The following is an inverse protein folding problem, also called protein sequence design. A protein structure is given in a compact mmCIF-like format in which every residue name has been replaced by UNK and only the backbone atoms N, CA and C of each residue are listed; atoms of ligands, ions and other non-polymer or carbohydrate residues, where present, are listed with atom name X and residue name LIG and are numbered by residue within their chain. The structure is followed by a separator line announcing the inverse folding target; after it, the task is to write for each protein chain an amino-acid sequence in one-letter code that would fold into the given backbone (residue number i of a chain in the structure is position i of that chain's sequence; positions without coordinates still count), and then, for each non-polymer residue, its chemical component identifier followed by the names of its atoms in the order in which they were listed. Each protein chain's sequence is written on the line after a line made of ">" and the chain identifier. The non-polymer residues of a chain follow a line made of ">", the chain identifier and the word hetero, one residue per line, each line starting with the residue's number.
data_IF_285493856450
#
_entry.id   IF_285493856450
#
_cell.length_a   1.000
_cell.length_b   1.000
_cell.length_c   1.000
_cell.angle_alpha   90.00
_cell.angle_beta   90.00
_cell.angle_gamma   90.00
#
_symmetry.space_group_name_H-M   'P 1'
#
loop_
_entity.id
_entity.type
_entity.pdbx_description
1 polymer ?
#
# COMPACT_ATOMS: atom_id res chain seq x y z
N UNK A 1 -32.62 3.80 25.46
CA UNK A 1 -31.29 4.78 24.59
C UNK A 1 -32.00 6.32 24.92
N UNK A 2 -30.98 7.14 25.72
CA UNK A 2 -31.54 8.44 25.90
C UNK A 2 -30.99 9.28 24.64
N UNK A 3 -29.95 8.98 23.66
CA UNK A 3 -29.30 9.66 22.64
C UNK A 3 -30.06 9.43 21.32
N UNK A 4 -30.16 11.22 20.83
CA UNK A 4 -31.02 12.15 19.72
C UNK A 4 -31.02 10.67 18.33
N UNK A 5 -29.57 10.22 18.57
CA UNK A 5 -29.26 9.95 17.50
C UNK A 5 -28.83 8.47 17.70
N UNK A 6 -29.19 7.73 18.51
CA UNK A 6 -29.40 6.13 18.15
C UNK A 6 -29.87 5.11 17.41
N UNK A 7 -31.18 6.17 16.33
CA UNK A 7 -32.11 5.18 15.51
C UNK A 7 -31.49 6.07 14.13
N UNK A 8 -30.45 6.57 14.26
CA UNK A 8 -29.63 6.82 12.91
C UNK A 8 -29.11 5.59 11.96
N UNK A 9 -30.12 5.42 10.60
CA UNK A 9 -29.54 4.21 10.32
C UNK A 9 -28.20 4.20 9.68
N UNK A 10 -27.46 2.80 9.67
CA UNK A 10 -26.46 3.04 8.78
C UNK A 10 -26.28 3.05 7.34
N UNK A 11 -27.57 3.26 6.66
CA UNK A 11 -26.95 3.41 5.01
C UNK A 11 -27.53 5.36 5.36
N UNK A 12 -27.00 6.45 6.26
CA UNK A 12 -26.53 7.62 5.73
C UNK A 12 -25.14 7.50 6.01
N UNK A 13 -24.53 6.73 6.42
CA UNK A 13 -22.78 6.35 5.90
C UNK A 13 -22.92 6.52 4.25
N UNK A 14 -21.88 7.35 4.11
CA UNK A 14 -21.73 7.53 2.21
C UNK A 14 -22.97 7.35 1.74
N UNK A 15 -23.88 8.36 2.09
CA UNK A 15 -25.17 8.46 1.68
C UNK A 15 -24.67 9.93 0.32
N UNK A 16 -25.81 10.28 -0.62
CA UNK A 16 -25.32 10.97 -1.78
C UNK A 16 -24.54 12.59 -1.08
N UNK A 17 -25.65 13.01 -0.08
CA UNK A 17 -25.23 14.22 0.47
C UNK A 17 -24.15 14.12 0.99
N UNK A 18 -23.77 13.25 2.19
CA UNK A 18 -22.57 13.31 2.78
C UNK A 18 -21.06 13.33 1.18
N UNK A 19 -21.03 12.70 0.71
CA UNK A 19 -20.40 12.18 -0.16
C UNK A 19 -20.00 13.26 -1.49
N UNK A 20 -21.19 14.19 -1.36
CA UNK A 20 -20.70 15.83 -1.91
C UNK A 20 -20.63 16.54 -1.12
N UNK A 21 -20.71 16.65 -0.19
CA UNK A 21 -20.77 17.72 0.84
C UNK A 21 -18.82 16.90 1.37
N UNK A 22 -18.39 16.17 1.48
CA UNK A 22 -16.98 15.63 1.18
C UNK A 22 -16.25 16.21 0.18
N UNK A 23 -16.97 15.80 -1.05
CA UNK A 23 -16.36 16.66 -1.95
C UNK A 23 -16.34 17.96 -2.19
N UNK A 24 -16.67 18.99 -1.94
CA UNK A 24 -16.84 20.08 -1.45
C UNK A 24 -15.81 21.24 -0.38
N UNK A 25 -15.72 19.84 0.52
CA UNK A 25 -15.06 20.51 1.60
C UNK A 25 -13.48 19.89 0.61
N UNK A 26 -13.04 18.82 0.22
CA UNK A 26 -11.54 19.07 -0.21
C UNK A 26 -11.43 19.68 -1.40
N UNK A 27 -12.50 20.12 -1.92
CA UNK A 27 -12.31 21.26 -3.09
C UNK A 27 -12.18 22.88 -2.32
N UNK A 28 -12.59 22.99 -1.33
CA UNK A 28 -12.73 24.51 -0.65
C UNK A 28 -11.14 24.64 0.37
N UNK A 29 -10.41 23.19 0.38
CA UNK A 29 -9.52 22.81 0.95
C UNK A 29 -7.92 23.17 0.46
N UNK A 30 -8.20 22.91 -0.71
CA UNK A 30 -7.10 23.54 -2.00
C UNK A 30 -6.90 24.72 -2.00
N UNK A 31 -5.48 25.12 -1.61
CA UNK A 31 -4.95 26.51 -1.62
C UNK A 31 -3.95 26.74 -2.94
N UNK A 32 -4.14 27.49 -4.07
CA UNK A 32 -3.51 27.17 -5.34
C UNK A 32 -2.73 28.72 -5.22
N UNK A 33 -1.12 27.73 -4.32
CA UNK A 33 -0.42 28.86 -3.99
C UNK A 33 0.53 29.79 -5.12
N UNK A 34 -0.10 29.34 -6.12
CA UNK A 34 1.06 30.19 -7.28
C UNK A 34 0.50 29.43 -8.58
N UNK A 35 0.21 30.53 -10.04
CA UNK A 35 -0.39 30.34 -11.19
C UNK A 35 0.46 31.22 -12.11
N UNK A 36 1.72 31.49 -12.13
CA UNK A 36 2.39 31.91 -13.22
C UNK A 36 2.07 31.98 -14.56
N UNK A 37 1.64 32.79 -15.24
CA UNK A 37 1.30 32.76 -16.66
C UNK A 37 -0.12 31.97 -16.91
N UNK A 38 -1.50 32.43 -15.86
CA UNK A 38 -2.65 31.34 -16.23
C UNK A 38 -2.60 29.98 -16.65
N UNK A 39 -1.45 29.31 -16.45
CA UNK A 39 -1.09 27.94 -16.20
C UNK A 39 -2.70 27.02 -16.13
N UNK A 40 -2.95 27.22 -14.94
CA UNK A 40 -3.94 26.32 -14.63
C UNK A 40 -5.58 27.32 -14.79
N UNK A 41 -6.61 26.93 -14.98
CA UNK A 41 -6.46 25.33 -15.10
C UNK A 41 -5.85 24.98 -16.79
N UNK A 42 -5.89 23.92 -17.02
CA UNK A 42 -5.53 22.74 -17.75
C UNK A 42 -6.35 23.11 -18.92
N UNK A 43 -5.66 23.43 -20.21
CA UNK A 43 -6.99 23.18 -21.65
C UNK A 43 -6.59 21.56 -21.94
N UNK A 44 -7.45 21.09 -21.81
CA UNK A 44 -7.53 19.52 -22.40
C UNK A 44 -7.28 19.96 -23.79
N UNK A 45 -7.35 20.89 -24.83
CA UNK A 45 -7.56 20.61 -26.32
C UNK A 45 -5.48 20.71 -26.60
N UNK A 46 -5.06 21.46 -25.58
CA UNK A 46 -3.82 21.80 -25.87
C UNK A 46 -2.72 20.82 -25.06
N UNK A 47 -3.20 19.87 -24.49
CA UNK A 47 -2.73 19.18 -23.38
C UNK A 47 -2.55 17.55 -24.29
N UNK A 48 -2.07 16.71 -24.62
CA UNK A 48 -1.93 15.24 -25.21
C UNK A 48 -1.05 14.13 -23.87
N UNK A 49 -0.59 14.76 -23.78
CA UNK A 49 0.87 14.13 -22.74
C UNK A 49 0.76 14.36 -20.94
N UNK A 50 0.12 14.06 -20.25
CA UNK A 50 0.45 14.82 -18.66
C UNK A 50 1.47 13.68 -17.90
N UNK A 51 2.35 13.46 -17.20
CA UNK A 51 3.16 12.85 -16.25
C UNK A 51 2.75 13.02 -14.85
N UNK A 52 2.29 12.29 -14.58
CA UNK A 52 2.05 12.00 -12.99
C UNK A 52 2.89 11.63 -12.37
N UNK A 53 3.62 12.32 -11.47
CA UNK A 53 4.95 11.18 -10.60
C UNK A 53 4.72 11.85 -8.77
N UNK A 54 5.61 11.24 -8.28
CA UNK A 54 5.44 11.54 -6.71
C UNK A 54 5.11 10.50 -5.81
N UNK A 55 5.61 10.27 -4.89
CA UNK A 55 5.20 9.34 -3.97
C UNK A 55 3.69 9.48 -3.14
N UNK A 56 3.31 10.48 -3.53
CA UNK A 56 1.27 10.97 -2.86
C UNK A 56 0.64 10.56 -4.13
N UNK A 57 0.94 9.79 -5.34
CA UNK A 57 0.27 10.02 -6.82
C UNK A 57 -0.40 9.22 -6.51
N UNK A 58 -0.15 7.79 -6.55
CA UNK A 58 -0.77 6.45 -6.26
C UNK A 58 -0.99 5.89 -5.27
N UNK A 59 -1.13 6.63 -3.81
CA UNK A 59 -1.01 5.94 -2.76
C UNK A 59 -2.15 6.05 -2.06
N UNK A 60 -3.21 5.13 -2.17
CA UNK A 60 -4.45 4.69 -1.00
C UNK A 60 -4.60 4.70 0.24
N UNK A 61 -3.28 3.73 0.55
CA UNK A 61 -3.12 4.60 2.23
C UNK A 61 -2.84 5.73 2.54
N UNK A 62 -2.58 6.29 1.99
CA UNK A 62 -1.86 7.97 2.02
C UNK A 62 -3.28 8.59 1.89
N UNK A 63 -4.14 8.60 1.25
CA UNK A 63 -5.70 8.98 1.09
C UNK A 63 -6.28 8.86 2.04
N UNK A 64 -6.47 7.94 3.19
CA UNK A 64 -6.88 7.20 4.28
C UNK A 64 -6.58 7.91 5.39
N UNK A 65 -5.31 8.77 5.87
CA UNK A 65 -4.74 9.45 6.40
C UNK A 65 -4.38 8.34 8.15
N UNK A 66 -4.53 8.90 9.28
CA UNK A 66 -5.12 7.64 10.48
C UNK A 66 -6.28 7.89 10.91
N UNK A 67 -6.47 7.11 11.90
CA UNK A 67 -8.02 6.69 12.20
C UNK A 67 -9.18 7.10 11.48
N UNK A 68 -8.77 6.06 10.58
CA UNK A 68 -10.37 5.80 8.95
C UNK A 68 -10.64 4.52 9.51
N UNK A 69 -12.32 5.01 8.61
CA UNK A 69 -12.96 3.44 8.50
C UNK A 69 -12.69 2.96 6.95
N UNK A 70 -13.16 2.23 6.67
CA UNK A 70 -13.44 1.55 5.28
C UNK A 70 -14.18 2.34 4.04
N UNK A 71 -14.06 3.46 3.75
CA UNK A 71 -14.55 4.00 2.58
C UNK A 71 -15.11 2.96 1.33
N UNK A 72 -16.18 3.23 0.77
CA UNK A 72 -16.74 2.08 -0.16
C UNK A 72 -15.82 2.24 -1.70
N UNK A 73 -15.16 3.31 -1.91
CA UNK A 73 -14.28 4.11 -2.75
C UNK A 73 -13.38 4.78 -2.45
N UNK A 74 -12.01 4.59 -2.71
CA UNK A 74 -10.48 5.54 -2.81
C UNK A 74 -10.64 6.02 -3.95
N UNK A 75 -10.56 7.22 -4.58
CA UNK A 75 -9.68 8.33 -5.56
C UNK A 75 -8.37 8.54 -5.24
N UNK A 76 -7.13 8.01 -5.86
CA UNK A 76 -5.77 8.46 -5.87
C UNK A 76 -6.07 9.71 -6.85
N UNK A 77 -5.27 10.50 -6.40
CA UNK A 77 -4.45 11.69 -7.73
C UNK A 77 -4.48 11.62 -8.92
N UNK A 78 -3.95 10.14 -8.99
CA UNK A 78 -3.73 9.46 -10.38
C UNK A 78 -5.00 9.28 -10.77
N UNK A 79 -5.85 8.44 -10.38
CA UNK A 79 -6.96 8.40 -10.67
C UNK A 79 -7.80 9.43 -11.26
N UNK A 80 -8.07 10.46 -10.22
CA UNK A 80 -8.34 11.35 -9.97
C UNK A 80 -8.12 12.22 -12.11
N UNK A 81 -6.97 12.37 -11.96
CA UNK A 81 -6.40 12.88 -13.17
C UNK A 81 -6.60 11.89 -14.26
N UNK A 82 -7.09 10.66 -13.80
CA UNK A 82 -7.04 10.12 -15.61
C UNK A 82 -8.56 9.81 -15.67
N UNK A 83 -9.27 9.82 -14.96
CA UNK A 83 -10.85 10.23 -15.01
C UNK A 83 -10.82 11.66 -15.46
N UNK A 84 -10.00 13.00 -14.86
CA UNK A 84 -10.69 14.30 -15.69
C UNK A 84 -10.17 14.43 -17.10
N UNK A 85 -8.82 13.63 -17.61
CA UNK A 85 -7.88 13.57 -18.84
C UNK A 85 -8.72 13.15 -19.79
N UNK A 86 -9.98 11.82 -19.46
CA UNK A 86 -10.02 11.32 -20.09
C UNK A 86 -9.79 10.61 -21.77
N UNK A 87 -10.02 10.11 -22.39
CA UNK A 87 -9.59 9.46 -23.41
C UNK A 87 -8.63 9.89 -24.45
N UNK A 88 -8.90 11.45 -24.47
CA UNK A 88 -8.19 11.82 -25.47
C UNK A 88 -6.76 12.39 -25.00
N UNK A 89 -6.20 12.09 -23.90
CA UNK A 89 -5.19 12.35 -23.31
C UNK A 89 -4.36 11.57 -22.26
N UNK A 90 -2.90 11.23 -22.98
CA UNK A 90 -2.33 10.10 -22.66
C UNK A 90 -1.92 10.71 -21.17
N UNK A 91 -1.97 9.90 -19.99
CA UNK A 91 -1.43 9.82 -18.98
C UNK A 91 -0.48 8.63 -18.10
N UNK A 92 0.51 8.92 -18.03
CA UNK A 92 1.65 8.43 -17.63
C UNK A 92 2.10 8.09 -16.22
N UNK A 93 2.32 7.77 -15.22
CA UNK A 93 2.62 7.52 -14.19
C UNK A 93 4.17 6.58 -13.97
N UNK A 94 5.25 7.77 -12.81
CA UNK A 94 6.29 7.10 -12.39
C UNK A 94 6.07 7.69 -10.73
N UNK A 95 6.34 6.86 -10.06
CA UNK A 95 6.60 7.10 -8.49
C UNK A 95 7.43 7.90 -8.14
N UNK A 96 8.92 7.36 -8.88
CA UNK A 96 9.97 8.28 -9.34
C UNK A 96 10.92 8.81 -7.81
N UNK A 97 10.28 8.99 -7.24
CA UNK A 97 10.78 9.18 -5.40
C UNK A 97 9.98 8.23 -4.05
N UNK A 98 10.80 7.88 -3.34
CA UNK A 98 10.24 7.73 -1.85
C UNK A 98 9.81 8.76 -1.14
N UNK A 99 9.18 8.94 -0.03
CA UNK A 99 8.71 9.40 1.22
C UNK A 99 10.39 9.73 2.10
N UNK A 100 10.97 8.72 2.15
CA UNK A 100 12.31 9.08 2.75
C UNK A 100 13.32 8.30 2.80
N UNK A 101 13.26 7.98 1.68
CA UNK A 101 14.35 6.86 1.47
C UNK A 101 14.74 6.63 -0.16
N UNK A 102 15.39 6.16 -1.09
CA UNK A 102 15.71 5.86 -2.56
C UNK A 102 15.43 4.62 -2.76
N UNK A 103 14.14 3.59 -2.28
CA UNK A 103 14.07 2.56 -2.55
C UNK A 103 12.76 2.26 -3.15
N UNK A 104 12.85 2.25 -5.10
CA UNK A 104 11.24 1.46 -5.26
C UNK A 104 11.38 0.81 -5.95
N UNK A 105 10.21 -0.01 -5.10
CA UNK A 105 9.97 -1.43 -4.96
C UNK A 105 9.04 -1.25 -6.49
N UNK A 106 9.59 -2.30 -7.99
CA UNK A 106 8.59 -2.79 -8.89
C UNK A 106 8.04 -4.25 -9.36
N UNK A 107 6.99 -4.35 -8.86
CA UNK A 107 6.38 -5.12 -8.77
C UNK A 107 6.11 -6.47 -10.07
N UNK A 108 6.77 -7.65 -9.76
CA UNK A 108 6.63 -8.81 -10.96
C UNK A 108 6.77 -10.05 -10.77
N UNK A 109 5.30 -9.61 -9.92
CA UNK A 109 4.29 -11.24 -9.14
C UNK A 109 4.13 -12.26 -10.25
N UNK A 110 4.77 -13.44 -10.35
CA UNK A 110 4.60 -14.26 -10.71
C UNK A 110 4.06 -15.76 -10.04
N UNK A 111 2.69 -15.24 -10.26
CA UNK A 111 1.88 -16.90 -9.88
C UNK A 111 2.95 -18.29 -9.36
N UNK A 112 2.86 -18.43 -11.44
CA UNK A 112 3.43 -20.02 -11.11
C UNK A 112 4.98 -20.37 -10.62
N UNK A 113 5.73 -19.37 -9.54
CA UNK A 113 6.72 -19.41 -8.78
C UNK A 113 5.98 -19.75 -7.48
N UNK A 114 4.97 -20.01 -6.96
CA UNK A 114 4.36 -20.11 -5.73
C UNK A 114 3.72 -21.98 -6.00
N UNK A 115 4.29 -22.69 -5.06
CA UNK A 115 3.51 -23.63 -4.87
C UNK A 115 3.68 -24.78 -3.87
N UNK A 116 2.41 -25.59 -3.43
CA UNK A 116 2.89 -26.48 -1.97
C UNK A 116 1.83 -27.42 -2.60
N UNK A 117 2.38 -28.78 -2.00
CA UNK A 117 1.83 -29.42 -2.42
C UNK A 117 1.07 -30.15 -3.82
N UNK A 118 1.55 -30.04 -4.81
CA UNK A 118 1.18 -30.02 -6.15
C UNK A 118 0.15 -28.45 -6.35
N UNK A 119 -0.08 -27.85 -5.77
CA UNK A 119 -0.87 -26.66 -6.30
C UNK A 119 0.20 -25.47 -5.73
N UNK A 120 -0.60 -24.82 -7.39
CA UNK A 120 0.01 -23.27 -7.35
C UNK A 120 -0.50 -22.74 -6.28
N UNK A 121 -0.03 -21.51 -5.37
CA UNK A 121 0.02 -20.68 -3.85
C UNK A 121 0.51 -21.36 -2.88
N UNK A 122 -0.27 -21.22 -2.11
CA UNK A 122 -0.05 -21.16 -0.45
C UNK A 122 -0.99 -22.21 -0.06
N UNK A 123 -0.44 -22.84 1.23
CA UNK A 123 -1.51 -23.69 2.33
C UNK A 123 -1.85 -22.26 3.39
N UNK A 124 -2.65 -22.28 4.21
CA UNK A 124 -3.00 -21.29 5.06
C UNK A 124 -3.44 -22.27 6.35
N UNK A 125 -3.12 -21.79 7.77
CA UNK A 125 -3.24 -22.17 8.90
C UNK A 125 -3.98 -20.64 9.61
N UNK A 126 -5.13 -20.99 10.13
CA UNK A 126 -6.15 -19.41 11.09
C UNK A 126 -5.95 -20.21 12.27
N UNK A 127 -5.62 -19.30 13.03
CA UNK A 127 -6.00 -19.06 14.48
C UNK A 127 -6.52 -18.27 15.14
N UNK A 128 -7.74 -18.63 16.33
CA UNK A 128 -8.55 -17.43 17.09
C UNK A 128 -7.70 -16.78 18.73
N UNK A 129 -6.21 -16.71 17.75
CA UNK A 129 -5.18 -16.15 19.15
C UNK A 129 -4.21 -15.39 18.17
N UNK A 130 -3.47 -15.00 18.75
CA UNK A 130 -2.18 -14.23 18.17
C UNK A 130 -1.15 -14.56 18.54
N UNK A 131 -0.76 -15.70 18.42
CA UNK A 131 0.31 -16.54 18.93
C UNK A 131 0.74 -17.89 18.00
N UNK A 132 0.13 -17.91 17.19
CA UNK A 132 -0.48 -19.61 16.22
C UNK A 132 -0.17 -20.71 17.36
N UNK A 133 -1.21 -20.48 18.09
CA UNK A 133 -0.85 -21.72 19.03
C UNK A 133 -2.39 -22.43 19.19
N UNK A 134 -1.76 -24.17 18.96
CA UNK A 134 -3.24 -25.32 19.38
C UNK A 134 -3.36 -25.64 17.99
N UNK A 135 -4.43 -26.29 17.95
CA UNK A 135 -5.12 -26.79 16.56
C UNK A 135 -5.66 -25.89 15.60
N UNK A 136 -5.11 -25.55 14.73
CA UNK A 136 -6.02 -24.45 13.74
C UNK A 136 -7.61 -24.45 13.42
N UNK A 137 -8.26 -24.21 13.71
CA UNK A 137 -9.65 -24.12 13.27
C UNK A 137 -10.23 -24.04 11.84
N UNK A 138 -9.23 -23.61 11.41
CA UNK A 138 -9.42 -23.28 10.21
C UNK A 138 -8.44 -23.48 9.07
N UNK A 139 -7.97 -24.34 8.10
CA UNK A 139 -7.75 -24.17 7.24
C UNK A 139 -7.56 -24.27 5.43
N UNK A 140 -7.42 -23.75 4.65
CA UNK A 140 -7.55 -22.91 3.42
C UNK A 140 -6.47 -23.23 2.25
N UNK A 141 -6.49 -22.49 0.93
CA UNK A 141 -5.49 -22.60 0.10
C UNK A 141 -5.69 -20.91 -0.92
N UNK A 142 -4.67 -20.30 -1.06
CA UNK A 142 -5.01 -19.27 -1.53
C UNK A 142 -3.95 -19.13 -2.75
N UNK A 143 -3.98 -18.27 -3.87
CA UNK A 143 -3.35 -18.67 -4.79
C UNK A 143 -2.43 -17.28 -4.57
N UNK A 144 -2.50 -16.64 -3.83
CA UNK A 144 -2.42 -15.33 -3.69
C UNK A 144 -2.36 -14.68 -2.15
N UNK A 145 -1.61 -14.44 -1.55
CA UNK A 145 -1.68 -13.17 -0.51
C UNK A 145 -1.97 -11.81 -0.39
N UNK A 146 -3.20 -11.77 -0.46
CA UNK A 146 -3.62 -10.23 -0.71
C UNK A 146 -5.28 -10.06 0.04
N UNK A 147 -5.29 -10.13 1.04
CA UNK A 147 -6.53 -10.20 1.98
C UNK A 147 -6.75 -8.65 2.50
N UNK A 148 -8.15 -8.11 2.18
CA UNK A 148 -8.69 -7.17 2.96
C UNK A 148 -10.04 -7.23 3.71
N UNK A 149 -10.11 -7.83 5.14
CA UNK A 149 -10.97 -8.28 5.77
C UNK A 149 -12.28 -7.48 6.12
N UNK A 150 -11.34 -6.35 6.48
CA UNK A 150 -11.83 -5.48 7.81
C UNK A 150 -12.11 -6.04 9.23
N UNK A 151 -12.43 -4.92 9.66
CA UNK A 151 -12.73 -5.52 11.53
C UNK A 151 -13.93 -6.75 11.55
N UNK A 152 -13.77 -7.33 12.65
CA UNK A 152 -14.63 -8.23 13.16
C UNK A 152 -15.34 -9.12 11.92
N UNK A 153 -14.59 -9.52 10.55
CA UNK A 153 -15.22 -10.30 9.65
C UNK A 153 -14.60 -11.65 9.84
N UNK A 154 -15.69 -13.04 9.73
CA UNK A 154 -15.47 -14.36 9.61
C UNK A 154 -14.68 -14.67 8.57
N UNK A 155 -13.36 -14.86 9.18
CA UNK A 155 -12.56 -16.24 7.83
C UNK A 155 -12.99 -17.14 7.64
N UNK A 156 -13.03 -18.16 8.15
CA UNK A 156 -13.95 -19.46 8.20
C UNK A 156 -13.71 -19.90 9.17
N UNK A 157 -14.71 -21.11 9.76
CA UNK A 157 -15.07 -21.77 11.19
C UNK A 157 -14.85 -21.12 12.22
N UNK A 158 -15.83 -20.29 12.17
CA UNK A 158 -15.83 -19.01 13.56
C UNK A 158 -14.01 -18.17 13.80
N UNK A 159 -13.67 -18.44 12.85
CA UNK A 159 -12.17 -17.60 13.03
C UNK A 159 -12.55 -16.06 12.41
N UNK A 160 -12.78 -14.93 13.40
CA UNK A 160 -12.87 -13.72 13.37
C UNK A 160 -11.53 -12.59 12.75
N UNK A 161 -11.39 -11.95 12.30
CA UNK A 161 -10.18 -11.17 12.46
C UNK A 161 -9.93 -10.27 13.66
N UNK A 162 -10.32 -9.93 14.46
CA UNK A 162 -10.00 -9.98 15.73
C UNK A 162 -9.64 -10.64 17.15
N UNK A 163 -8.12 -10.86 17.29
CA UNK A 163 -7.48 -11.18 17.89
C UNK A 163 -7.21 -13.00 17.21
N UNK A 164 -6.76 -12.51 16.42
CA UNK A 164 -6.43 -14.01 15.37
C UNK A 164 -5.02 -14.14 14.99
N UNK A 165 -4.58 -15.07 14.62
CA UNK A 165 -3.30 -14.98 13.59
C UNK A 165 -3.36 -15.93 11.69
N UNK A 166 -2.43 -15.81 11.18
CA UNK A 166 -2.57 -16.62 10.28
C UNK A 166 -0.83 -17.47 9.45
N UNK A 167 -0.85 -18.24 9.16
CA UNK A 167 0.20 -18.67 8.87
C UNK A 167 -0.16 -19.09 7.60
N UNK A 168 0.88 -18.97 6.33
CA UNK A 168 0.56 -18.82 4.78
C UNK A 168 2.36 -19.81 4.51
N UNK A 169 2.15 -20.77 3.68
CA UNK A 169 3.54 -21.61 3.38
C UNK A 169 3.22 -21.76 1.83
N UNK A 170 4.47 -21.94 1.51
CA UNK A 170 5.10 -22.50 -0.18
C UNK A 170 6.04 -22.35 -0.11
N UNK A 171 6.20 -23.06 -1.55
CA UNK A 171 7.64 -23.26 -2.20
C UNK A 171 7.56 -22.14 -3.38
N UNK A 172 8.72 -21.31 -3.16
CA UNK A 172 9.31 -20.45 -3.93
C UNK A 172 10.83 -20.84 -4.77
N UNK A 173 9.88 -21.52 -6.41
CA UNK A 173 11.23 -21.58 -7.08
C UNK A 173 11.33 -20.21 -8.20
N UNK A 174 12.70 -19.89 -7.84
CA UNK A 174 13.25 -18.73 -8.12
C UNK A 174 13.28 -18.72 -9.90
N UNK A 175 12.75 -17.95 -10.60
CA UNK A 175 12.99 -17.75 -12.00
C UNK A 175 14.27 -17.23 -12.57
N UNK A 176 14.54 -16.31 -11.63
CA UNK A 176 16.13 -16.23 -11.85
C UNK A 176 17.38 -15.93 -11.12
N UNK A 177 18.17 -15.66 -11.08
CA UNK A 177 19.64 -15.33 -10.09
C UNK A 177 19.85 -13.66 -9.69
N UNK A 178 20.00 -13.57 -8.38
CA UNK A 178 19.72 -12.19 -8.11
C UNK A 178 19.11 -12.15 -7.38
N UNK A 179 18.90 -10.39 -7.10
CA UNK A 179 18.24 -9.97 -5.44
C UNK A 179 16.72 -10.14 -6.20
N UNK A 180 16.01 -10.82 -5.71
CA UNK A 180 14.23 -10.72 -5.56
C UNK A 180 14.14 -9.96 -4.53
N UNK A 181 12.91 -9.09 -4.46
CA UNK A 181 12.37 -8.35 -3.24
C UNK A 181 11.28 -8.76 -2.99
N UNK A 182 10.63 -9.54 -1.90
CA UNK A 182 9.65 -9.33 -1.34
C UNK A 182 8.68 -8.15 -0.27
N UNK A 183 7.41 -7.71 -1.00
CA UNK A 183 7.18 -6.21 -0.47
C UNK A 183 6.11 -7.31 0.61
N UNK A 184 6.30 -6.71 1.84
CA UNK A 184 5.14 -7.47 2.82
C UNK A 184 4.20 -5.98 3.65
N UNK A 185 2.94 -5.96 3.29
CA UNK A 185 2.21 -4.71 3.81
C UNK A 185 1.14 -5.58 4.21
N UNK A 186 0.72 -4.84 5.59
CA UNK A 186 -0.11 -5.52 6.75
C UNK A 186 -0.64 -4.43 8.08
N UNK A 187 -1.50 -5.04 8.65
CA UNK A 187 -2.35 -4.13 9.33
C UNK A 187 -2.65 -5.71 10.55
N UNK A 188 -2.33 -5.55 11.75
CA UNK A 188 -1.19 -5.31 12.28
C UNK A 188 0.44 -5.96 11.90
N UNK A 189 0.72 -6.78 12.15
CA UNK A 189 2.03 -7.50 12.13
C UNK A 189 2.03 -8.44 10.74
N UNK A 190 3.08 -8.44 10.04
CA UNK A 190 3.23 -9.56 9.23
C UNK A 190 5.13 -9.58 9.31
N UNK A 191 5.63 -11.05 9.32
CA UNK A 191 7.04 -11.60 9.18
C UNK A 191 6.87 -12.23 8.09
N UNK A 192 8.02 -12.07 7.07
CA UNK A 192 8.26 -13.02 6.10
C UNK A 192 9.61 -14.19 6.55
N UNK A 193 9.53 -15.44 6.41
CA UNK A 193 10.38 -16.43 6.34
C UNK A 193 10.41 -17.06 5.35
N UNK A 194 12.23 -16.97 4.73
CA UNK A 194 12.66 -17.52 3.95
C UNK A 194 13.32 -19.11 4.43
N UNK A 195 13.24 -19.92 4.16
CA UNK A 195 13.93 -20.64 4.27
C UNK A 195 14.22 -20.80 6.15
N UNK A 196 13.13 -20.86 6.86
CA UNK A 196 13.39 -20.76 8.05
C UNK A 196 13.67 -19.67 9.14
N UNK A 197 14.10 -18.19 8.02
CA UNK A 197 15.04 -17.26 8.57
C UNK A 197 14.58 -15.85 7.97
N UNK A 198 14.55 -15.14 8.40
CA UNK A 198 13.82 -13.70 8.20
C UNK A 198 15.03 -13.35 7.46
N UNK A 199 14.85 -12.85 6.36
CA UNK A 199 15.88 -12.51 5.20
C UNK A 199 16.06 -11.00 5.71
N UNK A 200 17.11 -10.06 4.90
CA UNK A 200 17.77 -8.92 4.94
C UNK A 200 16.49 -7.58 4.59
N UNK A 201 15.83 -7.19 5.30
CA UNK A 201 15.46 -5.96 4.89
C UNK A 201 15.38 -4.66 4.80
N UNK A 202 15.08 -3.83 3.87
CA UNK A 202 15.83 -2.57 3.26
C UNK A 202 14.11 -1.94 3.66
N UNK A 203 14.40 -0.54 3.31
CA UNK A 203 13.34 0.58 3.82
C UNK A 203 13.21 0.94 4.66
N UNK A 204 12.24 1.91 5.55
CA UNK A 204 12.78 2.65 6.25
C UNK A 204 11.02 2.71 6.88
N UNK A 205 10.16 2.99 6.23
CA UNK A 205 8.64 2.84 6.24
C UNK A 205 7.93 1.50 5.43
N UNK A 206 8.70 1.04 4.79
CA UNK A 206 8.40 -0.40 4.02
C UNK A 206 9.20 -1.91 4.27
N UNK A 207 8.46 -2.96 4.49
CA UNK A 207 9.02 -4.01 4.44
C UNK A 207 9.03 -4.77 3.46
N UNK A 208 10.48 -4.22 2.85
CA UNK A 208 11.26 -5.26 1.72
C UNK A 208 12.11 -6.06 2.40
N UNK A 209 11.46 -7.49 2.03
CA UNK A 209 12.34 -8.50 2.06
C UNK A 209 13.72 -9.04 1.03
N UNK A 210 14.70 -9.11 1.14
CA UNK A 210 15.73 -9.23 -0.06
C UNK A 210 16.18 -10.71 0.01
N UNK A 211 15.73 -11.35 -1.02
CA UNK A 211 16.23 -12.75 -1.28
C UNK A 211 17.57 -12.81 -2.31
N UNK A 212 18.93 -13.06 -2.38
CA UNK A 212 19.85 -13.39 -3.31
C UNK A 212 19.49 -14.90 -3.56
N UNK A 213 18.85 -15.23 -4.93
CA UNK A 213 18.07 -16.08 -5.24
C UNK A 213 18.98 -17.07 -6.59
N UNK A 214 18.76 -18.45 -6.32
CA UNK A 214 19.59 -18.93 -7.45
C UNK A 214 18.56 -19.23 -8.45
N UNK A 215 18.63 -18.95 -9.94
CA UNK A 215 17.84 -20.10 -10.70
C UNK A 215 17.62 -21.01 -9.93
N UNK A 216 16.08 -21.65 -10.15
CA UNK A 216 15.34 -23.04 -10.44
C UNK A 216 15.48 -23.52 -9.29
N UNK A 217 16.45 -22.82 -8.12
CA UNK A 217 16.30 -22.95 -6.75
C UNK A 217 14.96 -22.91 -6.34
N UNK A 218 14.37 -23.69 -4.95
CA UNK A 218 13.34 -23.79 -4.31
C UNK A 218 13.71 -23.11 -3.07
N UNK A 219 12.56 -22.59 -2.69
CA UNK A 219 12.65 -21.71 -1.08
C UNK A 219 11.58 -21.59 -0.42
N UNK A 220 11.78 -22.45 1.02
CA UNK A 220 10.57 -22.40 1.59
C UNK A 220 10.40 -21.06 2.09
N UNK A 221 9.05 -20.95 2.12
CA UNK A 221 8.37 -19.51 2.69
C UNK A 221 7.73 -19.57 3.05
N UNK A 222 7.16 -19.19 4.24
CA UNK A 222 6.26 -18.78 5.27
C UNK A 222 5.76 -17.25 6.01
N UNK A 223 4.84 -17.23 5.58
CA UNK A 223 4.42 -15.88 6.11
C UNK A 223 3.78 -15.41 7.39
N UNK A 224 3.97 -15.23 8.53
CA UNK A 224 3.63 -15.58 9.95
C UNK A 224 2.25 -14.13 10.13
N UNK A 225 1.55 -13.53 10.23
CA UNK A 225 0.36 -12.77 10.42
C UNK A 225 -0.36 -12.96 11.83
N UNK A 226 -0.29 -11.62 12.46
CA UNK A 226 -1.32 -11.33 13.86
C UNK A 226 -2.21 -10.11 13.63
N UNK A 227 -3.44 -10.36 13.64
CA UNK A 227 -4.34 -9.17 13.73
C UNK A 227 -4.72 -9.21 15.40
N UNK A 228 -5.06 -7.44 15.98
CA UNK A 228 -5.61 -7.91 17.24
C UNK A 228 -7.09 -7.22 17.10
N UNK A 229 -7.30 -5.77 16.40
CA UNK A 229 -8.46 -5.57 16.31
C UNK A 229 -8.52 -4.56 15.00
N UNK A 230 -9.32 -3.81 14.93
CA UNK A 230 -9.61 -2.93 13.59
C UNK A 230 -9.76 -3.51 12.27
N UNK A 231 -9.36 -2.80 11.70
CA UNK A 231 -8.75 -3.09 10.20
C UNK A 231 -7.99 -4.33 9.88
N UNK A 232 -8.58 -5.61 9.02
CA UNK A 232 -7.47 -6.97 9.09
C UNK A 232 -7.05 -6.31 7.31
N UNK A 233 -5.70 -5.89 6.93
CA UNK A 233 -5.14 -6.55 5.87
C UNK A 233 -3.87 -7.49 5.59
N UNK A 234 -3.79 -8.14 4.81
CA UNK A 234 -2.53 -8.75 4.56
C UNK A 234 -2.00 -8.57 2.78
N UNK A 235 -1.12 -8.58 2.33
CA UNK A 235 -0.83 -8.56 1.19
C UNK A 235 0.99 -8.64 1.43
N UNK A 236 1.40 -10.13 0.09
CA UNK A 236 2.67 -10.47 -0.45
C UNK A 236 2.57 -10.00 -1.80
N UNK A 237 3.77 -9.42 -2.00
CA UNK A 237 3.74 -8.83 -3.52
C UNK A 237 5.29 -9.30 -3.69
N UNK A 238 5.55 -9.83 -4.99
CA UNK A 238 6.79 -9.85 -5.33
C UNK A 238 7.66 -9.10 -6.46
N UNK A 239 9.19 -8.73 -6.62
CA UNK A 239 9.47 -7.81 -7.24
C UNK A 239 11.17 -7.46 -7.41
N UNK A 240 11.00 -6.72 -7.92
CA UNK A 240 12.65 -5.80 -7.49
C UNK A 240 12.87 -4.57 -6.85
N UNK A 241 14.32 -4.11 -6.17
CA UNK A 241 13.99 -2.91 -5.44
C UNK A 241 15.44 -1.97 -6.64
N UNK A 242 15.01 -0.59 -6.99
CA UNK A 242 15.72 -0.73 -7.80
C UNK A 242 15.86 1.26 -6.67
N UNK A 243 16.90 1.64 -7.35
CA UNK A 243 17.70 3.15 -6.57
C UNK A 243 16.52 4.09 -7.14
N UNK A 244 15.97 4.90 -7.00
CA UNK A 244 15.46 6.28 -7.38
C UNK A 244 16.76 7.12 -8.23
N UNK A 245 15.71 7.38 -8.85
CA UNK A 245 17.33 7.68 -10.15
C UNK A 245 16.18 9.00 -10.66
N UNK A 246 16.52 10.29 -10.34
CA UNK A 246 16.44 11.73 -10.62
C UNK A 246 16.26 12.04 -12.30
N UNK A 247 17.42 11.37 -12.60
CA UNK A 247 17.93 11.70 -14.46
C UNK A 247 17.50 11.05 -14.70
N UNK A 248 17.06 9.67 -14.79
CA UNK A 248 16.12 8.77 -15.49
C UNK A 248 14.52 8.91 -15.10
N UNK A 249 14.08 9.68 -13.89
CA UNK A 249 13.13 9.93 -14.07
C UNK A 249 12.84 11.49 -15.03
N UNK A 250 13.52 12.54 -15.21
CA UNK A 250 13.23 13.48 -15.89
C UNK A 250 13.50 12.97 -17.31
N UNK A 251 14.56 12.27 -17.80
CA UNK A 251 14.12 11.52 -19.27
C UNK A 251 13.20 11.12 -19.60
N UNK A 252 12.32 10.01 -18.63
CA UNK A 252 10.81 9.51 -18.70
C UNK A 252 10.03 9.93 -18.98
N UNK A 253 9.99 11.87 -18.47
CA UNK A 253 8.90 12.56 -18.92
C UNK A 253 8.85 13.77 -19.43
N UNK A 254 10.41 13.56 -19.77
CA UNK A 254 10.59 15.02 -20.96
C UNK A 254 9.94 14.72 -22.28
N UNK A 255 9.05 14.09 -22.69
CA UNK A 255 7.98 14.52 -23.97
C UNK A 255 6.55 14.76 -23.74
N UNK A 256 6.34 14.75 -22.29
CA UNK A 256 5.05 15.10 -21.07
C UNK A 256 4.81 16.99 -21.94
N UNK A 257 3.44 17.02 -22.30
CA UNK A 257 3.18 18.45 -22.06
C UNK A 257 3.41 19.13 -20.72
N UNK A 258 2.18 18.43 -19.60
CA UNK A 258 2.55 18.33 -18.33
C UNK A 258 3.15 17.19 -17.72
N UNK A 259 3.84 17.93 -16.35
CA UNK A 259 4.27 17.00 -15.11
C UNK A 259 3.45 17.68 -14.15
N UNK A 260 2.67 17.00 -13.85
CA UNK A 260 2.10 16.76 -11.91
C UNK A 260 3.05 15.71 -10.97
N UNK A 261 3.38 16.81 -10.21
CA UNK A 261 4.34 16.19 -9.14
C UNK A 261 3.42 16.02 -7.62
N UNK A 262 3.15 14.60 -7.42
CA UNK A 262 2.12 14.69 -5.72
C UNK A 262 3.38 14.48 -4.97
N UNK A 263 3.40 15.47 -3.99
CA UNK A 263 4.33 14.87 -3.22
C UNK A 263 3.99 15.11 -1.94
N UNK A 264 4.67 14.56 -0.64
CA UNK A 264 3.84 15.73 0.74
C UNK A 264 4.21 14.44 1.78
N UNK A 265 3.82 14.55 2.78
CA UNK A 265 3.95 13.61 4.23
C UNK A 265 3.06 12.50 3.82
N UNK A 266 3.25 11.14 4.48
CA UNK A 266 2.52 10.14 4.57
C UNK A 266 1.86 10.02 5.67
N UNK A 267 1.35 9.17 6.36
CA UNK A 267 0.23 9.35 7.58
C UNK A 267 1.40 7.78 8.12
N UNK A 268 1.86 7.35 7.44
CA UNK A 268 2.97 6.20 8.26
C UNK A 268 4.28 6.96 8.47
N UNK A 269 4.26 8.47 8.18
CA UNK A 269 5.65 9.04 8.74
C UNK A 269 5.18 9.71 9.59
N UNK A 270 4.52 10.34 9.62
CA UNK A 270 3.27 11.74 10.69
C UNK A 270 2.30 11.17 11.07
N UNK A 271 1.70 10.20 12.25
CA UNK A 271 0.98 10.54 12.98
C UNK A 271 1.17 9.77 14.39
N UNK A 272 -0.21 10.40 15.16
CA UNK A 272 -0.01 10.53 16.74
C UNK A 272 0.73 8.77 17.30
N UNK A 273 1.40 9.36 18.00
CA UNK A 273 2.25 7.56 18.85
C UNK A 273 2.78 6.93 17.85
N UNK A 274 3.09 7.25 16.64
CA UNK A 274 3.74 6.29 15.73
C UNK A 274 5.12 5.53 16.19
N UNK A 275 5.72 4.45 16.18
CA UNK A 275 7.19 4.05 16.43
C UNK A 275 8.02 4.24 15.28
N UNK A 276 7.94 5.64 14.92
CA UNK A 276 8.74 6.20 13.88
C UNK A 276 10.05 6.20 14.53
N UNK A 277 11.12 6.14 13.73
CA UNK A 277 12.80 6.69 14.47
C UNK A 277 13.37 7.19 13.10
N UNK A 278 12.64 8.28 12.28
CA UNK A 278 13.52 8.28 10.95
C UNK A 278 14.17 9.68 11.06
N UNK A 279 15.35 10.04 10.02
CA UNK A 279 15.39 11.39 10.90
C UNK A 279 15.14 12.71 9.21
N UNK A 280 14.72 13.58 11.01
CA UNK A 280 13.19 14.57 10.59
C UNK A 280 12.02 14.02 11.07
N UNK A 281 11.99 13.06 11.59
CA UNK A 281 10.60 12.18 12.30
C UNK A 281 11.26 11.50 13.89
N UNK A 282 10.29 11.95 14.68
CA UNK A 282 10.29 11.13 16.33
C UNK A 282 9.19 10.88 16.74
N UNK A 283 8.66 9.68 17.12
CA UNK A 283 6.83 9.46 16.98
C UNK A 283 6.59 9.44 16.44
N UNK A 284 6.30 9.92 15.44
CA UNK A 284 5.26 10.19 14.37
C UNK A 284 5.38 11.55 14.16
N UNK A 285 6.17 12.12 14.39
CA UNK A 285 6.30 13.60 14.69
C UNK A 285 7.72 14.28 13.97
N UNK A 286 7.12 15.29 13.41
CA UNK A 286 8.12 16.26 12.68
C UNK A 286 9.02 16.81 13.35
N UNK A 287 10.06 16.64 13.25
CA UNK A 287 11.10 17.41 13.94
C UNK A 287 12.08 19.18 13.51
N UNK A 288 11.47 18.57 12.05
CA UNK A 288 11.97 20.44 11.29
C UNK A 288 11.02 20.22 10.32
N UNK A 289 10.82 21.01 9.58
CA UNK A 289 10.39 21.77 8.42
C UNK A 289 10.95 21.45 7.23
N UNK A 290 12.19 21.23 7.10
CA UNK A 290 12.80 20.85 5.82
C UNK A 290 12.39 19.05 5.11
N UNK A 291 12.22 19.22 3.98
CA UNK A 291 12.51 18.28 3.11
C UNK A 291 12.64 16.96 3.82
N UNK A 292 12.42 15.60 4.24
CA UNK A 292 13.09 14.28 4.29
C UNK A 292 14.52 14.59 3.41
N UNK A 293 15.58 14.27 3.90
CA UNK A 293 16.82 13.43 3.34
C UNK A 293 16.20 12.02 3.08
N UNK A 294 16.58 12.45 1.21
CA UNK A 294 16.28 10.90 0.22
C UNK A 294 17.56 11.13 -0.50
#
# INVERSE_FOLDING_TARGET
>A
NRVPYASTPLSVLECAEHLEHALQMARESIVLLKNENGLLPLDKKKVRKIAVIGPNADDEKGMLANYYGFPSEISTILEGVRQKAGESVEVVYHKGVNHVDNWLFNSDYDEDCFSINGKKGFSVEYFQNTRWEGVSPYTSHDERIDHRWGNGTEVGNGVITNDMSAVWRSQFKAPGSGEICFEVSADDYATLFIDGKIPEKRGLINNYYILNAKKGRTYDIELRYVQHGDNADVKLDMGYLESADPQKLAESVSDADVIIFAGGLSPRLEGEEMAVQIDGFRRGDRTSIDLPAV
#
